data_IF_897796565669
#
_entry.id   IF_897796565669
#
_cell.length_a   1.000
_cell.length_b   1.000
_cell.length_c   1.000
_cell.angle_alpha   90.00
_cell.angle_beta   90.00
_cell.angle_gamma   90.00
#
_symmetry.space_group_name_H-M   'P 1'
#
loop_
_entity.id
_entity.type
_entity.pdbx_description
1 polymer ?
#
# COMPACT_ATOMS: atom_id res chain seq x y z
N UNK A 1 23.71 2.82 -27.98
CA UNK A 1 22.76 2.86 -27.22
C UNK A 1 22.11 0.93 -27.48
N UNK A 2 22.12 0.30 -26.83
CA UNK A 2 22.07 -1.16 -26.90
C UNK A 2 20.41 -0.92 -27.28
N UNK A 3 19.79 -1.71 -27.64
CA UNK A 3 18.46 -1.92 -27.44
C UNK A 3 18.15 -2.60 -26.31
N UNK A 4 17.35 -1.73 -24.67
CA UNK A 4 17.44 -3.05 -23.57
C UNK A 4 16.51 -4.24 -24.55
N UNK A 5 17.29 -5.62 -24.15
CA UNK A 5 16.55 -6.58 -23.94
C UNK A 5 14.64 -6.78 -23.41
N UNK A 6 13.50 -6.95 -24.32
CA UNK A 6 12.44 -7.18 -23.80
C UNK A 6 12.08 -7.38 -22.14
N UNK A 7 13.38 -8.77 -21.76
CA UNK A 7 13.01 -9.18 -20.18
C UNK A 7 13.95 -7.93 -19.55
N UNK A 8 14.96 -7.31 -19.96
CA UNK A 8 15.55 -6.54 -19.23
C UNK A 8 14.32 -5.15 -18.62
N UNK A 9 13.32 -4.86 -19.63
CA UNK A 9 12.39 -3.66 -19.61
C UNK A 9 11.89 -4.86 -18.62
N UNK A 10 11.06 -5.93 -18.72
CA UNK A 10 10.54 -6.28 -17.60
C UNK A 10 10.59 -6.52 -16.58
N UNK A 11 12.21 -6.87 -16.26
CA UNK A 11 12.60 -6.80 -15.18
C UNK A 11 12.89 -5.93 -14.20
N UNK A 12 13.03 -4.44 -15.02
CA UNK A 12 12.96 -3.22 -14.50
C UNK A 12 11.13 -2.85 -14.10
N UNK A 13 10.18 -2.91 -14.32
CA UNK A 13 8.72 -3.04 -14.51
C UNK A 13 8.66 -4.14 -12.95
N UNK A 14 9.14 -5.05 -13.24
CA UNK A 14 9.06 -6.01 -12.12
C UNK A 14 9.68 -5.37 -10.52
N UNK A 15 10.39 -5.16 -10.78
CA UNK A 15 11.41 -4.26 -9.03
C UNK A 15 10.67 -3.23 -8.99
N UNK A 16 9.80 -2.25 -9.93
CA UNK A 16 8.84 -1.38 -9.68
C UNK A 16 7.75 -2.19 -8.91
N UNK A 17 7.49 -2.14 -9.56
CA UNK A 17 5.55 -3.62 -8.92
C UNK A 17 6.24 -3.80 -7.26
N UNK A 18 7.28 -4.43 -7.44
CA UNK A 18 7.25 -4.90 -6.21
C UNK A 18 7.40 -3.53 -4.93
N UNK A 19 8.42 -2.49 -5.14
CA UNK A 19 8.74 -1.09 -4.68
C UNK A 19 6.87 -0.58 -4.13
N UNK A 20 6.36 -0.61 -5.22
CA UNK A 20 5.15 0.16 -5.48
C UNK A 20 4.00 -0.75 -4.46
N UNK A 21 4.37 -2.22 -4.36
CA UNK A 21 3.06 -3.04 -3.46
C UNK A 21 4.33 -2.69 -1.91
N UNK A 22 5.15 -2.91 -2.08
CA UNK A 22 5.90 -2.65 -0.67
C UNK A 22 5.32 -0.93 0.16
N UNK A 23 5.48 -0.20 -0.53
CA UNK A 23 4.78 1.17 -0.08
C UNK A 23 2.73 1.16 0.13
N UNK A 24 2.09 0.22 -1.03
CA UNK A 24 0.65 0.01 -1.22
C UNK A 24 0.24 -0.45 0.70
N UNK A 25 1.17 -1.54 1.38
CA UNK A 25 1.55 -2.36 2.13
C UNK A 25 1.54 -1.27 3.15
N UNK A 26 2.47 -0.41 3.44
CA UNK A 26 3.10 0.37 4.23
C UNK A 26 1.86 1.41 4.75
N UNK A 27 1.01 1.70 3.72
CA UNK A 27 -0.17 2.73 3.65
C UNK A 27 -1.20 2.20 4.52
N UNK A 28 -1.74 0.94 3.82
CA UNK A 28 -2.29 -0.03 4.87
C UNK A 28 -2.35 0.21 6.25
N UNK A 29 -0.82 -0.44 6.66
CA UNK A 29 -0.47 -0.41 7.87
C UNK A 29 -0.91 0.93 8.47
N UNK A 30 -0.62 1.62 7.99
CA UNK A 30 -0.54 3.37 8.93
C UNK A 30 -1.96 3.56 8.78
N UNK A 31 -3.39 3.14 7.88
CA UNK A 31 -4.20 3.58 7.48
C UNK A 31 -4.81 2.66 9.12
N UNK A 32 -4.69 1.47 9.13
CA UNK A 32 -5.12 0.83 10.46
C UNK A 32 -5.17 1.48 11.69
N UNK A 33 -3.54 1.29 11.62
CA UNK A 33 -2.75 2.61 13.07
C UNK A 33 -3.47 3.99 13.22
N UNK A 34 -4.14 4.82 11.97
CA UNK A 34 -4.58 5.55 12.60
C UNK A 34 -5.61 5.88 13.12
N UNK A 35 -6.85 4.63 12.11
CA UNK A 35 -8.25 4.06 12.58
C UNK A 35 -8.02 3.73 14.10
N UNK A 36 -7.27 2.92 14.71
CA UNK A 36 -6.62 2.62 16.05
C UNK A 36 -6.63 4.22 16.72
N UNK A 37 -5.96 4.93 16.59
CA UNK A 37 -5.40 6.65 17.19
C UNK A 37 -6.81 7.08 17.33
N UNK A 38 -7.74 7.22 16.39
CA UNK A 38 -9.09 8.17 16.13
C UNK A 38 -9.74 7.59 17.17
N UNK A 39 -10.12 5.89 17.55
CA UNK A 39 -10.91 5.70 17.95
C UNK A 39 -10.36 5.55 19.77
N UNK A 40 -9.22 5.37 19.81
CA UNK A 40 -8.51 5.87 21.18
C UNK A 40 -8.75 6.85 21.86
N UNK A 41 -8.25 7.90 20.92
CA UNK A 41 -8.31 9.69 21.02
C UNK A 41 -9.95 10.09 21.18
N UNK A 42 -10.86 9.71 20.77
CA UNK A 42 -12.39 9.86 21.39
C UNK A 42 -13.07 8.80 22.71
N UNK A 43 -12.43 7.63 22.17
CA UNK A 43 -12.17 7.10 23.93
C UNK A 43 -11.94 7.48 25.09
N UNK A 44 -10.79 8.10 24.92
CA UNK A 44 -9.82 8.64 25.89
C UNK A 44 -10.44 10.50 26.68
N UNK A 45 -10.82 10.85 25.48
CA UNK A 45 -11.82 12.47 25.56
C UNK A 45 -13.40 11.78 26.43
N UNK A 46 -14.39 10.64 25.76
CA UNK A 46 -15.01 10.69 26.59
C UNK A 46 -14.83 10.29 28.50
N UNK A 47 -13.60 9.27 28.38
CA UNK A 47 -13.30 8.74 29.73
C UNK A 47 -12.90 10.26 30.58
N UNK A 48 -12.40 11.05 30.11
CA UNK A 48 -11.81 12.25 30.57
C UNK A 48 -13.04 13.05 31.10
N UNK A 49 -13.94 13.43 30.16
CA UNK A 49 -15.23 13.83 30.28
C UNK A 49 -15.80 13.94 30.97
N UNK A 50 -16.17 12.20 31.23
CA UNK A 50 -16.93 11.49 32.44
C UNK A 50 -16.26 11.41 33.93
N UNK A 51 -14.78 12.19 33.90
CA UNK A 51 -14.35 11.94 35.22
C UNK A 51 -13.70 10.82 35.57
N UNK A 52 -13.91 9.55 34.55
CA UNK A 52 -13.89 8.71 35.31
C UNK A 52 -12.15 8.37 35.94
N UNK A 53 -11.58 9.32 35.50
CA UNK A 53 -9.89 9.13 35.79
C UNK A 53 -9.86 10.83 36.32
N UNK A 54 -8.85 10.76 37.42
CA UNK A 54 -8.29 12.44 38.10
C UNK A 54 -7.47 12.93 36.15
N UNK A 55 -7.96 12.50 35.19
CA UNK A 55 -7.60 12.81 33.73
C UNK A 55 -7.59 14.28 33.23
N UNK A 56 -6.41 15.24 34.00
CA UNK A 56 -6.69 16.82 33.74
C UNK A 56 -6.63 17.15 32.39
N UNK A 57 -6.20 18.21 31.93
CA UNK A 57 -6.59 18.76 31.01
C UNK A 57 -5.69 18.70 29.73
N UNK A 58 -4.28 18.30 30.05
CA UNK A 58 -3.93 17.64 29.72
C UNK A 58 -3.88 16.38 28.14
N UNK A 59 -4.71 15.33 29.34
CA UNK A 59 -5.22 14.42 28.72
C UNK A 59 -6.19 14.84 28.04
N UNK A 60 -7.24 15.85 28.10
CA UNK A 60 -8.28 15.93 26.94
C UNK A 60 -7.69 16.85 25.89
N UNK A 61 -6.66 17.61 25.77
CA UNK A 61 -5.65 17.82 24.43
C UNK A 61 -4.97 16.94 23.86
N UNK A 62 -4.65 15.78 24.82
CA UNK A 62 -3.88 14.79 24.20
C UNK A 62 -4.66 14.37 23.36
N UNK A 63 -5.89 13.97 23.69
CA UNK A 63 -6.67 13.27 23.30
C UNK A 63 -7.54 13.78 21.90
N UNK A 64 -7.62 15.37 21.67
CA UNK A 64 -8.11 15.93 20.49
C UNK A 64 -6.76 15.85 19.77
N UNK A 65 -5.34 16.10 20.32
CA UNK A 65 -4.58 16.12 19.22
C UNK A 65 -4.39 14.59 18.61
N UNK A 66 -4.60 13.31 19.07
CA UNK A 66 -4.20 12.27 19.07
C UNK A 66 -5.55 11.96 17.76
N UNK A 67 -6.84 12.62 17.67
CA UNK A 67 -7.92 12.23 17.26
C UNK A 67 -7.40 13.18 15.79
N UNK A 68 -6.92 14.35 15.86
CA UNK A 68 -6.68 14.83 15.02
C UNK A 68 -6.05 14.57 13.94
N UNK A 69 -4.31 14.39 14.53
CA UNK A 69 -3.61 13.31 13.64
C UNK A 69 -3.90 12.13 13.11
N UNK A 70 -4.45 11.50 13.88
CA UNK A 70 -5.32 10.11 13.22
C UNK A 70 -6.30 10.01 12.02
N UNK A 71 -6.79 11.62 11.86
CA UNK A 71 -7.71 11.84 10.85
C UNK A 71 -6.98 12.17 9.46
N UNK A 72 -5.43 13.03 9.92
CA UNK A 72 -4.90 13.30 8.84
C UNK A 72 -3.43 12.62 8.79
N UNK A 73 -3.28 11.85 9.03
CA UNK A 73 -2.87 10.73 8.68
C UNK A 73 -3.22 9.78 7.87
N UNK A 74 -4.89 9.43 8.26
CA UNK A 74 -5.67 8.55 7.67
C UNK A 74 -5.87 9.09 6.31
N UNK A 75 -6.72 10.09 6.05
CA UNK A 75 -6.55 10.98 4.80
C UNK A 75 -5.29 11.02 3.62
N UNK A 76 -3.59 11.57 4.01
CA UNK A 76 -3.27 11.30 3.94
C UNK A 76 -2.85 9.59 3.19
N UNK A 77 -2.49 8.83 4.00
CA UNK A 77 -2.06 7.29 3.44
C UNK A 77 -3.54 6.79 2.34
N UNK A 78 -4.31 7.10 2.69
CA UNK A 78 -5.72 7.02 1.72
C UNK A 78 -5.23 7.06 0.59
N UNK A 79 -5.15 8.65 0.06
CA UNK A 79 -4.72 8.95 -0.85
C UNK A 79 -3.43 8.54 -2.13
N UNK A 80 -2.69 8.58 -0.90
CA UNK A 80 -1.36 7.95 -1.48
C UNK A 80 -1.75 6.20 -1.39
N UNK A 81 -2.41 5.72 -1.04
CA UNK A 81 -2.54 4.06 -1.42
C UNK A 81 -3.26 4.12 -2.99
N UNK A 82 -4.42 4.96 -2.81
CA UNK A 82 -4.87 4.66 -4.31
C UNK A 82 -4.07 5.54 -5.33
N UNK A 83 -3.59 6.37 -5.30
CA UNK A 83 -2.19 6.69 -6.11
C UNK A 83 -1.21 5.60 -6.59
N UNK A 84 -0.77 4.57 -5.57
CA UNK A 84 0.42 3.67 -6.00
C UNK A 84 -0.24 2.39 -6.50
N UNK A 85 -1.82 1.93 -6.01
CA UNK A 85 -2.75 0.99 -6.52
C UNK A 85 -2.89 1.74 -7.91
N UNK A 86 -3.11 2.92 -9.10
CA UNK A 86 -3.16 3.15 -9.86
C UNK A 86 -1.74 3.30 -10.62
N UNK A 87 -0.95 3.39 -10.23
CA UNK A 87 0.51 3.29 -10.41
C UNK A 87 0.81 1.72 -10.55
N UNK A 88 0.27 0.69 -10.16
CA UNK A 88 0.83 -0.60 -10.16
C UNK A 88 -0.09 -1.36 -11.11
N UNK A 89 -1.53 -0.98 -11.41
CA UNK A 89 -2.68 -1.32 -12.54
C UNK A 89 -1.88 -0.32 -13.74
N UNK A 90 -1.26 0.34 -14.08
CA UNK A 90 -0.74 1.35 -15.44
C UNK A 90 1.08 -0.15 -15.50
N UNK A 91 1.91 0.09 -14.33
CA UNK A 91 2.82 -0.81 -14.81
C UNK A 91 2.79 -2.21 -15.16
N UNK A 92 1.31 -2.91 -14.51
CA UNK A 92 1.14 -4.66 -15.04
C UNK A 92 0.72 -4.19 -16.41
N UNK A 93 -0.34 -3.11 -16.87
CA UNK A 93 -0.09 -2.91 -18.35
C UNK A 93 0.93 -2.93 -19.05
N UNK A 94 1.59 -2.36 -18.90
CA UNK A 94 2.85 -2.06 -19.46
C UNK A 94 3.60 -3.15 -19.50
N UNK A 95 3.73 -3.74 -18.68
CA UNK A 95 3.96 -5.16 -18.51
C UNK A 95 3.80 -6.29 -19.33
N UNK A 96 2.07 -6.43 -19.23
CA UNK A 96 1.06 -7.00 -20.15
C UNK A 96 1.29 -6.59 -21.96
N UNK A 97 1.88 -5.89 -22.26
CA UNK A 97 1.97 -5.12 -23.72
C UNK A 97 3.26 -5.46 -23.80
N UNK A 98 4.33 -5.38 -23.44
CA UNK A 98 5.71 -5.90 -23.52
C UNK A 98 5.56 -7.31 -23.84
N UNK A 99 5.07 -8.24 -22.84
CA UNK A 99 5.14 -9.65 -23.16
C UNK A 99 4.20 -10.14 -24.59
N UNK A 100 3.19 -8.95 -24.84
CA UNK A 100 2.36 -9.56 -25.94
C UNK A 100 3.09 -8.99 -26.96
N UNK A 101 4.24 -8.79 -27.35
CA UNK A 101 5.00 -8.05 -28.20
C UNK A 101 6.31 -9.19 -28.48
N UNK A 102 6.54 -9.74 -27.42
CA UNK A 102 7.72 -10.55 -27.76
C UNK A 102 7.33 -11.81 -28.35
N UNK A 103 8.02 -12.87 -29.02
CA UNK A 103 7.25 -13.82 -30.23
C UNK A 103 7.64 -14.95 -29.29
N UNK A 104 6.41 -15.25 -28.31
CA UNK A 104 6.63 -16.50 -27.55
C UNK A 104 6.57 -17.81 -28.15
N UNK A 105 7.82 -18.46 -28.03
CA UNK A 105 7.69 -19.68 -29.16
C UNK A 105 6.91 -20.83 -28.33
N UNK A 106 6.10 -21.32 -29.10
CA UNK A 106 5.71 -22.43 -28.39
C UNK A 106 6.31 -23.85 -28.17
N UNK A 107 6.26 -24.65 -26.97
CA UNK A 107 7.14 -25.91 -26.49
C UNK A 107 6.11 -26.62 -26.46
N UNK A 108 6.35 -27.44 -27.81
CA UNK A 108 5.12 -28.40 -27.11
C UNK A 108 5.53 -29.91 -26.24
N UNK A 109 4.79 -30.32 -25.60
CA UNK A 109 5.35 -31.40 -24.64
C UNK A 109 6.05 -32.78 -25.64
N UNK A 110 7.05 -33.11 -25.25
CA UNK A 110 7.56 -34.27 -25.88
C UNK A 110 6.92 -35.28 -24.97
N UNK A 111 6.52 -36.26 -26.13
CA UNK A 111 6.15 -37.29 -25.23
C UNK A 111 6.66 -38.27 -24.18
N UNK A 112 6.56 -38.22 -23.59
CA UNK A 112 7.49 -38.97 -22.60
C UNK A 112 7.17 -40.35 -22.77
N UNK A 113 8.27 -40.72 -22.91
CA UNK A 113 8.81 -42.66 -23.68
C UNK A 113 9.15 -43.07 -22.11
N UNK A 114 7.54 -43.57 -22.00
CA UNK A 114 7.22 -45.03 -21.18
C UNK A 114 8.22 -46.06 -22.10
N UNK A 115 9.22 -46.76 -21.78
CA UNK A 115 9.77 -48.15 -22.31
C UNK A 115 9.76 -48.83 -20.75
#
# INVERSE_FOLDING_TARGET
MTENDPADEIAQIEERLEALAEAAERCRKIIMASKAAIAGGIALLLVTMLGVFAAGQTAALGSIALVLGGIVSLGSNVSTLRQTTDAISAAEMLRSDLIGRIDLRVVADSPLKLN
#
